data_IF_474490400573
#
_entry.id   IF_474490400573
#
_cell.length_a   1.000
_cell.length_b   1.000
_cell.length_c   1.000
_cell.angle_alpha   90.00
_cell.angle_beta   90.00
_cell.angle_gamma   90.00
#
_symmetry.space_group_name_H-M   'P 1'
#
loop_
_entity.id
_entity.type
_entity.pdbx_description
1 polymer ?
#
# COMPACT_ATOMS: atom_id res chain seq x y z
N UNK A 1 -11.19 -12.71 12.24
CA UNK A 1 -10.98 -11.85 11.29
C UNK A 1 -9.98 -11.56 10.46
N UNK A 2 -10.00 -11.99 9.26
CA UNK A 2 -8.79 -11.52 8.60
C UNK A 2 -8.64 -10.07 8.24
N UNK A 3 -7.49 -9.18 9.26
CA UNK A 3 -6.60 -8.32 8.64
C UNK A 3 -5.51 -8.09 7.72
N UNK A 4 -5.58 -7.06 6.77
CA UNK A 4 -4.53 -7.07 6.42
C UNK A 4 -2.76 -6.39 6.69
N UNK A 5 -1.97 -7.08 7.25
CA UNK A 5 -0.73 -6.72 8.17
C UNK A 5 0.57 -5.78 6.78
N UNK A 6 0.18 -6.24 5.49
CA UNK A 6 0.93 -6.32 4.51
C UNK A 6 0.30 -6.22 3.04
N UNK A 7 0.34 -5.51 2.20
CA UNK A 7 -0.52 -5.62 0.98
C UNK A 7 0.63 -5.15 -0.21
N UNK A 8 1.25 -5.89 -1.01
CA UNK A 8 1.37 -5.40 -2.45
C UNK A 8 0.82 -5.80 -3.53
N UNK A 9 0.65 -4.41 -4.12
CA UNK A 9 -0.53 -4.02 -5.57
C UNK A 9 0.78 -4.46 -6.83
N UNK A 10 0.84 -4.55 -7.62
CA UNK A 10 1.45 -4.91 -8.66
C UNK A 10 0.89 -5.14 -10.22
N UNK A 11 1.43 -4.61 -11.41
CA UNK A 11 0.80 -4.61 -12.26
C UNK A 11 1.73 -5.35 -13.36
N UNK A 12 1.01 -5.70 -14.01
CA UNK A 12 1.43 -6.19 -15.53
C UNK A 12 1.08 -7.93 -15.73
N UNK A 13 1.86 -8.86 -17.03
CA UNK A 13 1.16 -9.50 -17.38
C UNK A 13 2.19 -10.89 -16.62
N UNK A 14 1.02 -11.65 -16.18
CA UNK A 14 2.17 -12.96 -15.47
C UNK A 14 1.29 -14.25 -16.41
N UNK A 15 1.91 -14.86 -16.85
CA UNK A 15 1.99 -15.96 -17.56
C UNK A 15 1.89 -17.27 -16.27
N UNK A 16 0.99 -18.18 -16.79
CA UNK A 16 1.07 -19.80 -15.82
C UNK A 16 2.46 -20.24 -15.45
N UNK A 17 3.60 -20.44 -15.99
CA UNK A 17 4.88 -20.36 -15.90
C UNK A 17 5.45 -19.65 -14.19
N UNK A 18 4.96 -18.30 -14.80
CA UNK A 18 5.18 -17.32 -13.17
C UNK A 18 4.93 -17.10 -12.25
N UNK A 19 3.07 -17.47 -12.36
CA UNK A 19 2.37 -17.85 -11.37
C UNK A 19 2.48 -19.07 -10.88
N UNK A 20 2.52 -20.27 -11.39
CA UNK A 20 2.94 -21.36 -10.95
C UNK A 20 4.57 -21.51 -10.20
N UNK A 21 5.79 -20.11 -10.28
CA UNK A 21 7.07 -20.31 -9.59
C UNK A 21 6.58 -19.34 -8.15
N UNK A 22 5.88 -18.31 -8.53
CA UNK A 22 5.44 -16.96 -7.52
C UNK A 22 4.76 -18.31 -6.61
N UNK A 23 3.58 -19.32 -6.98
CA UNK A 23 3.14 -19.69 -5.93
C UNK A 23 3.88 -21.26 -5.23
N UNK A 24 4.62 -21.85 -5.63
CA UNK A 24 5.73 -22.12 -5.81
C UNK A 24 6.65 -21.73 -4.39
N UNK A 25 7.11 -20.57 -4.96
CA UNK A 25 7.94 -19.92 -3.95
C UNK A 25 7.68 -19.33 -2.37
N UNK A 26 6.17 -19.24 -2.65
CA UNK A 26 5.65 -18.85 -1.43
C UNK A 26 5.12 -20.17 -0.69
N UNK A 27 4.79 -21.40 -1.52
CA UNK A 27 4.59 -22.27 -0.88
C UNK A 27 3.25 -21.74 -0.42
N UNK A 28 2.12 -21.67 -1.84
CA UNK A 28 0.82 -21.55 -1.63
C UNK A 28 0.25 -22.67 -1.95
N UNK A 29 -1.26 -22.65 -1.69
CA UNK A 29 -2.01 -23.92 -2.51
C UNK A 29 -2.71 -23.29 -3.34
N UNK A 30 -2.48 -23.99 -4.55
CA UNK A 30 -3.43 -23.63 -5.71
C UNK A 30 -4.82 -23.72 -5.72
N UNK A 31 -5.71 -23.38 -4.54
CA UNK A 31 -7.06 -23.36 -4.14
C UNK A 31 -6.87 -21.63 -3.54
N UNK A 32 -8.18 -20.90 -4.01
CA UNK A 32 -8.54 -20.00 -3.62
C UNK A 32 -8.83 -19.98 -2.25
N UNK A 33 -8.95 -18.66 -1.35
CA UNK A 33 -10.07 -18.16 -0.60
C UNK A 33 -11.09 -18.50 -0.43
N UNK A 34 -11.94 -18.68 0.13
CA UNK A 34 -13.63 -18.56 -0.20
C UNK A 34 -13.61 -17.09 0.76
N UNK A 35 -13.51 -16.81 1.69
CA UNK A 35 -13.70 -15.77 2.88
C UNK A 35 -12.77 -14.59 2.85
N UNK A 36 -13.28 -13.71 3.57
CA UNK A 36 -12.89 -12.25 3.87
C UNK A 36 -12.29 -11.11 2.71
N UNK A 37 -11.80 -10.34 3.14
CA UNK A 37 -11.55 -9.16 1.71
C UNK A 37 -10.47 -9.50 1.02
N UNK A 38 -11.04 -9.13 -0.28
CA UNK A 38 -10.30 -9.75 -1.60
C UNK A 38 -10.54 -11.21 -1.84
N UNK A 39 -11.40 -12.57 -0.79
CA UNK A 39 -11.42 -13.85 -1.23
C UNK A 39 -11.43 -14.24 -2.78
N UNK A 40 -12.93 -13.12 -3.51
CA UNK A 40 -13.30 -13.13 -5.12
C UNK A 40 -12.07 -13.02 -6.05
N UNK A 41 -11.36 -12.39 -5.69
CA UNK A 41 -9.93 -12.32 -6.53
C UNK A 41 -8.97 -13.42 -6.28
N UNK A 42 -8.67 -14.31 -5.22
CA UNK A 42 -8.21 -14.49 -4.54
C UNK A 42 -7.32 -15.96 -5.74
N UNK A 43 -6.41 -16.60 -5.72
CA UNK A 43 -6.01 -17.65 -7.24
C UNK A 43 -5.47 -19.11 -6.03
N UNK A 44 -4.25 -18.24 -4.80
CA UNK A 44 -3.85 -18.98 -4.48
C UNK A 44 -3.33 -18.67 -2.82
N UNK A 45 -3.34 -19.53 -1.78
CA UNK A 45 -3.21 -18.91 -0.74
C UNK A 45 -2.52 -20.15 0.41
N UNK A 46 -1.80 -19.63 0.95
CA UNK A 46 -1.09 -20.78 2.15
C UNK A 46 -1.82 -19.76 3.65
N UNK A 47 -2.24 -20.81 4.94
CA UNK A 47 -2.34 -20.37 6.31
C UNK A 47 -1.06 -20.90 6.72
N UNK A 48 -0.53 -20.69 7.74
CA UNK A 48 0.39 -20.83 8.57
C UNK A 48 0.70 -19.88 10.10
N UNK A 49 1.56 -20.34 10.80
CA UNK A 49 1.78 -19.56 12.26
C UNK A 49 3.25 -19.35 12.24
N UNK A 50 3.52 -17.74 12.46
CA UNK A 50 4.72 -17.63 12.72
C UNK A 50 5.08 -16.74 14.21
N UNK A 51 5.75 -17.35 14.77
CA UNK A 51 5.74 -17.03 16.49
C UNK A 51 4.54 -17.06 17.33
N UNK A 52 3.16 -16.23 17.74
CA UNK A 52 2.34 -16.42 18.10
C UNK A 52 1.13 -15.89 17.32
N UNK A 53 1.58 -15.41 16.42
CA UNK A 53 0.56 -14.97 15.11
C UNK A 53 0.39 -15.64 13.98
N UNK A 54 -1.05 -16.08 13.86
CA UNK A 54 -1.84 -17.09 12.40
C UNK A 54 -2.03 -16.01 11.40
N UNK A 55 -0.95 -16.02 10.64
CA UNK A 55 -1.00 -15.30 9.20
C UNK A 55 -1.38 -16.30 7.87
N UNK A 56 -2.04 -15.47 6.86
CA UNK A 56 -2.71 -15.84 6.00
C UNK A 56 -1.87 -15.58 4.37
N UNK A 57 -0.99 -15.48 3.79
CA UNK A 57 -0.45 -15.67 2.75
C UNK A 57 -1.64 -15.61 1.40
N UNK A 58 -2.37 -14.71 0.70
CA UNK A 58 -3.17 -14.86 -0.46
C UNK A 58 -2.51 -14.28 -1.41
N UNK A 59 -2.54 -14.77 -2.75
CA UNK A 59 -2.06 -14.19 -3.81
C UNK A 59 -3.50 -13.98 -4.91
N UNK A 60 -3.95 -12.74 -5.09
CA UNK A 60 -5.28 -12.46 -5.96
C UNK A 60 -4.80 -11.71 -7.24
N UNK A 61 -5.99 -11.79 -8.29
CA UNK A 61 -6.33 -11.01 -9.25
C UNK A 61 -6.93 -9.94 -9.02
N UNK A 62 -6.46 -8.39 -9.20
CA UNK A 62 -7.31 -7.26 -9.22
C UNK A 62 -7.87 -6.73 -10.64
N UNK A 63 -8.56 -7.09 -11.48
CA UNK A 63 -9.30 -6.75 -12.57
C UNK A 63 -8.22 -7.25 -13.64
N UNK A 64 -7.81 -7.17 -14.76
CA UNK A 64 -7.33 -7.85 -16.08
C UNK A 64 -5.64 -7.89 -15.99
N UNK A 65 -5.44 -7.19 -15.16
CA UNK A 65 -3.80 -6.74 -15.37
C UNK A 65 -2.95 -6.45 -14.00
N UNK A 66 -3.92 -6.56 -12.65
CA UNK A 66 -3.08 -6.42 -11.71
C UNK A 66 -3.02 -7.69 -10.64
N UNK A 67 -2.13 -7.88 -10.06
CA UNK A 67 -1.86 -8.91 -9.14
C UNK A 67 -1.78 -8.39 -7.70
N UNK A 68 -1.57 -9.08 -6.52
CA UNK A 68 -1.78 -8.54 -5.32
C UNK A 68 -1.45 -9.55 -4.12
N UNK A 69 -0.28 -9.41 -3.62
CA UNK A 69 -0.15 -10.25 -2.48
C UNK A 69 -0.32 -9.70 -1.25
N UNK A 70 -1.01 -10.33 -0.22
CA UNK A 70 -1.82 -9.88 1.20
C UNK A 70 -1.24 -10.78 2.04
N UNK A 71 -0.38 -10.50 2.83
CA UNK A 71 -0.52 -10.72 4.43
C UNK A 71 -1.22 -10.51 5.13
N UNK A 72 -2.27 -11.87 5.65
CA UNK A 72 -3.47 -10.84 6.65
C UNK A 72 -3.24 -11.93 7.87
N UNK A 73 -3.64 -11.39 9.16
CA UNK A 73 -3.18 -11.52 10.29
C UNK A 73 -4.76 -11.79 10.61
N UNK A 74 -4.90 -13.31 11.58
CA UNK A 74 -5.99 -13.23 12.66
C UNK A 74 -5.75 -13.36 14.21
N UNK A 75 -6.15 -12.17 14.71
CA UNK A 75 -6.03 -11.64 15.80
C UNK A 75 -4.64 -11.32 16.04
N UNK A 76 -3.61 -11.63 16.67
CA UNK A 76 -2.78 -10.77 17.35
C UNK A 76 -1.90 -10.38 15.73
N UNK A 77 -1.70 -8.91 16.04
CA UNK A 77 -0.85 -8.66 14.77
C UNK A 77 0.58 -9.07 14.78
N UNK A 78 1.26 -9.35 13.27
CA UNK A 78 2.37 -9.60 13.55
C UNK A 78 3.54 -8.55 13.62
N UNK A 79 4.78 -9.03 14.38
CA UNK A 79 5.93 -8.27 14.40
C UNK A 79 6.14 -7.34 13.44
N UNK A 80 6.68 -6.43 13.49
CA UNK A 80 7.58 -5.52 12.05
C UNK A 80 8.41 -6.26 11.42
N UNK A 81 9.31 -6.67 12.35
CA UNK A 81 10.53 -7.56 11.69
C UNK A 81 9.80 -9.06 10.52
N UNK A 82 8.87 -9.66 11.40
CA UNK A 82 7.61 -10.35 10.66
C UNK A 82 7.27 -9.57 8.85
N UNK A 83 6.54 -8.11 9.18
CA UNK A 83 6.24 -7.58 8.20
C UNK A 83 7.03 -6.96 7.38
N UNK A 84 8.46 -6.72 7.42
CA UNK A 84 9.61 -5.96 6.76
C UNK A 84 10.43 -7.11 6.15
N UNK A 85 10.54 -8.51 6.53
CA UNK A 85 10.44 -9.68 6.01
C UNK A 85 9.68 -10.07 4.66
N UNK A 86 8.50 -10.08 4.66
CA UNK A 86 7.59 -10.35 3.97
C UNK A 86 7.70 -9.44 2.69
N UNK A 87 7.95 -8.19 3.37
CA UNK A 87 8.11 -6.86 2.44
C UNK A 87 8.95 -7.28 1.18
N UNK A 88 9.82 -7.41 1.53
CA UNK A 88 11.23 -7.60 1.42
C UNK A 88 10.93 -8.89 -0.08
N UNK A 89 10.57 -9.74 0.72
CA UNK A 89 10.15 -11.12 -0.53
C UNK A 89 9.47 -11.02 -1.23
N UNK A 90 7.87 -9.98 -1.27
CA UNK A 90 7.43 -9.53 -2.07
C UNK A 90 7.58 -8.81 -3.08
N UNK A 91 8.59 -8.14 -2.92
CA UNK A 91 9.68 -7.12 -3.72
C UNK A 91 10.33 -8.08 -4.69
N UNK A 92 11.32 -9.32 -4.21
CA UNK A 92 12.29 -9.80 -4.94
C UNK A 92 11.58 -10.38 -5.67
N UNK A 93 10.18 -11.37 -4.91
CA UNK A 93 9.85 -11.96 -6.08
C UNK A 93 9.11 -11.69 -7.25
N UNK A 94 7.96 -10.00 -7.23
CA UNK A 94 7.49 -10.35 -8.40
C UNK A 94 7.81 -9.24 -8.76
N UNK A 95 9.51 -8.31 -9.02
CA UNK A 95 10.83 -7.83 -9.58
C UNK A 95 10.89 -9.16 -10.51
N UNK A 96 11.37 -10.36 -9.99
CA UNK A 96 11.81 -11.33 -10.92
C UNK A 96 10.42 -12.05 -11.89
N UNK A 97 9.19 -12.11 -11.60
CA UNK A 97 8.17 -12.04 -11.93
C UNK A 97 7.70 -11.04 -13.11
N UNK A 98 8.87 -9.76 -13.54
CA UNK A 98 8.52 -9.07 -14.17
C UNK A 98 7.30 -7.80 -13.94
N UNK A 99 6.49 -7.90 -12.57
CA UNK A 99 5.92 -7.39 -12.39
C UNK A 99 6.06 -5.97 -12.12
N UNK A 100 5.15 -4.56 -12.45
CA UNK A 100 5.51 -3.30 -11.77
C UNK A 100 5.02 -3.08 -10.42
N UNK A 101 5.68 -2.75 -9.69
CA UNK A 101 5.33 -2.15 -8.42
C UNK A 101 4.46 -1.04 -8.67
N UNK A 102 3.23 -1.37 -7.85
CA UNK A 102 2.23 -0.21 -8.00
C UNK A 102 2.06 0.59 -6.96
N UNK A 103 2.04 -0.34 -5.40
CA UNK A 103 1.81 0.16 -4.15
C UNK A 103 2.14 -0.58 -3.03
N UNK A 104 2.98 -0.32 -1.96
CA UNK A 104 2.78 -1.37 -0.60
C UNK A 104 2.35 -0.98 0.58
N UNK A 105 1.06 -1.27 1.18
CA UNK A 105 0.55 -0.74 2.37
C UNK A 105 0.75 -1.56 3.41
N UNK A 106 1.24 -1.20 4.76
CA UNK A 106 1.56 0.27 4.41
C UNK A 106 3.43 0.76 3.73
N UNK A 107 3.27 1.74 3.15
CA UNK A 107 4.46 2.07 2.78
C UNK A 107 5.41 2.31 3.62
N UNK A 108 6.91 1.68 2.91
CA UNK A 108 7.87 1.89 4.23
C UNK A 108 9.13 3.01 3.30
N UNK A 109 8.71 3.28 2.11
CA UNK A 109 9.81 4.01 1.40
C UNK A 109 9.16 4.63 0.54
N UNK A 110 9.48 5.56 -0.16
CA UNK A 110 8.79 6.63 -1.48
C UNK A 110 7.85 5.70 -3.01
N UNK A 111 8.77 5.07 -3.57
CA UNK A 111 8.44 4.04 -4.42
C UNK A 111 7.24 3.34 -3.96
N UNK A 112 6.75 2.64 -2.39
CA UNK A 112 5.66 2.36 -2.19
C UNK A 112 4.72 2.79 -2.55
N UNK A 113 4.41 4.16 -2.33
CA UNK A 113 3.41 4.95 -2.16
C UNK A 113 2.79 5.01 -3.65
N UNK A 114 0.96 4.39 -3.96
CA UNK A 114 0.58 4.90 -5.19
C UNK A 114 0.63 6.25 -4.59
N UNK A 115 1.59 6.74 -6.47
CA UNK A 115 1.19 8.13 -6.81
C UNK A 115 -0.03 8.18 -8.06
N UNK A 116 -0.86 8.82 -7.77
CA UNK A 116 -2.05 9.57 -9.12
C UNK A 116 -0.87 9.44 -10.18
N UNK A 117 -0.76 9.35 -11.49
CA UNK A 117 -0.25 9.64 -12.97
C UNK A 117 -0.05 11.35 -12.45
N UNK A 118 0.28 11.64 -13.30
CA UNK A 118 0.25 12.93 -13.60
C UNK A 118 -0.78 12.95 -14.46
N UNK A 119 -1.94 12.86 -14.80
CA UNK A 119 -2.81 13.31 -15.49
C UNK A 119 -3.37 14.35 -15.01
N UNK A 120 -3.68 15.31 -15.40
CA UNK A 120 -4.24 16.11 -15.77
C UNK A 120 -5.67 16.41 -16.17
N UNK A 121 -6.73 15.72 -15.15
CA UNK A 121 -8.03 15.59 -14.54
C UNK A 121 -8.59 15.48 -13.06
N UNK A 122 -9.69 16.16 -12.91
CA UNK A 122 -10.42 16.27 -11.86
C UNK A 122 -10.46 15.43 -10.66
N UNK A 123 -9.81 14.11 -10.83
CA UNK A 123 -10.18 12.86 -10.14
C UNK A 123 -8.97 12.42 -9.19
N UNK A 124 -8.65 13.72 -8.20
CA UNK A 124 -7.99 13.76 -7.00
C UNK A 124 -8.90 14.11 -6.51
N UNK A 125 -8.89 13.05 -5.97
CA UNK A 125 -10.35 13.13 -4.41
C UNK A 125 -10.14 14.43 -3.48
N UNK A 126 -9.22 15.18 -3.56
CA UNK A 126 -9.06 16.58 -3.08
C UNK A 126 -9.50 17.75 -4.11
N UNK A 127 -10.84 17.78 -4.09
CA UNK A 127 -11.91 18.61 -5.36
C UNK A 127 -11.11 19.75 -5.21
N UNK A 128 -11.87 20.88 -5.83
CA UNK A 128 -11.67 22.30 -6.33
C UNK A 128 -10.81 22.90 -4.33
N UNK A 129 -11.61 22.85 -3.77
CA UNK A 129 -11.33 23.27 -2.71
C UNK A 129 -10.97 22.69 -1.43
N UNK A 130 -10.60 23.40 -0.53
CA UNK A 130 -9.99 22.63 0.55
C UNK A 130 -10.91 22.02 1.89
N UNK A 131 -11.34 20.71 1.55
CA UNK A 131 -12.50 20.28 2.41
C UNK A 131 -12.40 20.00 3.78
N UNK A 132 -11.02 20.75 4.41
CA UNK A 132 -11.08 20.13 6.10
C UNK A 132 -10.57 22.08 6.77
N UNK A 133 -10.82 21.27 8.11
CA UNK A 133 -11.05 23.13 9.03
C UNK A 133 -9.55 22.28 9.84
N UNK A 134 -8.93 21.89 9.76
CA UNK A 134 -7.52 21.42 10.28
C UNK A 134 -6.37 22.31 9.77
N UNK A 135 -5.71 23.13 10.70
CA UNK A 135 -4.92 23.63 10.20
C UNK A 135 -3.12 23.39 10.42
N UNK A 136 -2.95 22.34 10.44
CA UNK A 136 -1.35 21.40 11.27
C UNK A 136 -1.54 19.73 10.16
N UNK A 137 -0.51 19.19 9.86
CA UNK A 137 -0.09 18.79 9.51
C UNK A 137 -0.45 16.99 9.99
N UNK A 138 -0.24 17.35 11.30
CA UNK A 138 -0.30 15.85 12.31
C UNK A 138 -1.92 15.83 12.30
N UNK A 139 -2.53 16.35 11.85
CA UNK A 139 -4.26 16.17 11.35
C UNK A 139 -4.85 16.01 10.31
N UNK A 140 -3.67 16.10 9.40
CA UNK A 140 -3.86 16.14 7.52
C UNK A 140 -3.45 14.61 7.30
N UNK A 141 -2.57 14.03 8.19
CA UNK A 141 -1.89 12.65 7.81
C UNK A 141 -2.40 11.59 8.01
N UNK A 142 -3.43 11.32 9.05
CA UNK A 142 -4.79 10.24 9.11
C UNK A 142 -5.38 10.33 7.65
N UNK A 143 -6.02 11.42 7.32
CA UNK A 143 -6.98 11.53 6.28
C UNK A 143 -6.49 11.68 5.00
N UNK A 144 -5.13 11.77 4.75
CA UNK A 144 -4.08 11.10 3.24
C UNK A 144 -3.66 9.65 3.41
N UNK A 145 -4.30 8.72 4.31
CA UNK A 145 -4.04 7.41 5.12
C UNK A 145 -2.33 7.43 5.31
N UNK A 146 -2.06 8.44 6.13
CA UNK A 146 -0.33 8.42 6.32
C UNK A 146 -0.67 8.04 7.70
N UNK A 147 -0.07 7.23 8.06
CA UNK A 147 0.19 6.74 9.59
C UNK A 147 1.06 8.07 10.42
N UNK A 148 1.33 8.39 11.80
CA UNK A 148 1.81 9.18 12.17
C UNK A 148 3.39 8.69 12.55
N UNK A 149 3.62 7.32 12.59
CA UNK A 149 4.74 6.61 12.45
C UNK A 149 5.43 6.74 11.06
N UNK A 150 4.69 7.26 10.12
CA UNK A 150 5.30 6.85 9.14
C UNK A 150 6.71 7.51 8.58
N UNK A 151 7.26 6.47 7.66
CA UNK A 151 8.62 7.67 7.60
C UNK A 151 8.73 9.00 6.66
N UNK A 152 9.57 9.69 7.30
CA UNK A 152 9.44 11.24 6.05
C UNK A 152 9.18 11.11 5.10
N UNK A 153 10.08 10.14 4.19
CA UNK A 153 10.12 9.92 2.78
C UNK A 153 8.95 10.18 2.03
N UNK A 154 7.79 8.80 3.08
CA UNK A 154 6.72 8.65 2.65
C UNK A 154 5.79 9.67 2.93
N UNK A 155 5.84 10.66 4.03
CA UNK A 155 5.05 11.82 4.18
C UNK A 155 5.67 12.94 3.35
N UNK A 156 6.12 12.96 2.92
CA UNK A 156 6.72 14.33 1.81
C UNK A 156 6.37 13.45 0.46
N UNK A 157 6.36 12.69 0.09
CA UNK A 157 5.60 11.99 -1.36
C UNK A 157 3.85 12.53 -1.02
N UNK A 158 3.57 12.01 -0.10
CA UNK A 158 2.04 12.17 -0.21
C UNK A 158 1.72 13.90 0.22
N UNK A 159 2.53 14.28 1.02
CA UNK A 159 2.18 16.03 1.08
C UNK A 159 2.65 16.34 -0.57
N UNK A 160 3.79 16.40 -1.22
CA UNK A 160 3.49 16.75 -2.60
C UNK A 160 2.55 16.52 -3.21
N UNK A 161 1.89 15.21 -3.52
CA UNK A 161 0.64 14.51 -3.66
C UNK A 161 -0.54 15.79 -3.80
N UNK A 162 -0.79 16.13 -2.51
CA UNK A 162 -1.94 17.24 -1.92
C UNK A 162 -1.56 18.55 -2.46
N UNK A 163 -0.31 19.04 -2.22
CA UNK A 163 0.04 20.15 -3.06
C UNK A 163 0.15 20.61 -4.10
N UNK A 164 -0.28 19.28 -5.46
CA UNK A 164 -0.63 19.34 -6.88
C UNK A 164 -1.98 19.92 -6.70
N UNK A 165 -2.73 19.45 -5.66
CA UNK A 165 -4.06 19.49 -5.71
C UNK A 165 -4.87 21.06 -6.10
N UNK A 166 -5.93 21.40 -6.81
CA UNK A 166 -6.49 22.57 -6.79
C UNK A 166 -6.89 22.89 -5.60
N UNK A 167 -7.54 22.35 -4.82
CA UNK A 167 -7.78 22.54 -3.44
C UNK A 167 -6.12 23.36 -2.48
N UNK A 168 -4.78 22.92 -2.93
CA UNK A 168 -3.54 23.50 -1.75
C UNK A 168 -3.78 24.80 -1.49
N UNK A 169 -4.04 25.76 -2.61
CA UNK A 169 -4.20 27.57 -2.54
C UNK A 169 -5.27 27.48 -1.96
N UNK A 170 -6.01 27.38 -0.85
CA UNK A 170 -7.26 27.64 -0.94
C UNK A 170 -7.34 26.83 0.99
N UNK A 171 -5.93 25.88 1.09
CA UNK A 171 -5.47 25.12 2.30
C UNK A 171 -5.36 26.61 3.42
N UNK A 172 -5.81 26.87 4.80
CA UNK A 172 -5.46 27.26 5.64
C UNK A 172 -3.65 27.65 5.98
N UNK A 173 -3.32 28.74 6.27
CA UNK A 173 -2.15 29.15 5.88
C UNK A 173 -1.01 28.95 7.00
N UNK A 174 -1.59 28.54 8.12
CA UNK A 174 -0.88 27.83 8.96
C UNK A 174 -0.02 26.17 8.71
N UNK A 175 -1.23 25.51 7.81
CA UNK A 175 -1.30 24.45 7.02
C UNK A 175 0.11 24.71 6.12
N UNK A 176 0.16 25.53 4.95
CA UNK A 176 0.94 25.77 4.10
C UNK A 176 2.75 25.70 4.43
N UNK A 177 2.27 26.92 5.64
CA UNK A 177 3.66 27.16 6.10
C UNK A 177 4.32 25.97 7.00
N UNK A 178 3.47 25.28 7.32
CA UNK A 178 4.14 23.68 8.69
C UNK A 178 4.39 22.86 6.85
N UNK A 179 3.62 22.78 5.96
CA UNK A 179 4.32 21.33 4.87
C UNK A 179 5.49 22.47 4.18
N UNK A 180 6.13 23.91 4.05
CA UNK A 180 6.82 24.55 3.45
C UNK A 180 8.30 24.12 4.44
N UNK A 181 8.06 24.53 6.10
CA UNK A 181 8.96 24.03 7.03
C UNK A 181 9.29 22.08 6.97
N UNK A 182 8.44 21.63 6.73
CA UNK A 182 8.28 20.19 6.91
C UNK A 182 9.52 20.05 5.54
N UNK A 183 8.92 20.42 3.92
CA UNK A 183 9.86 20.11 3.13
C UNK A 183 11.20 20.80 2.99
N UNK A 184 11.31 21.96 3.74
CA UNK A 184 12.87 22.08 3.57
C UNK A 184 13.67 22.13 4.76
N UNK A 185 12.70 20.79 5.57
CA UNK A 185 13.87 20.39 6.92
C UNK A 185 14.56 21.34 7.61
N UNK A 186 13.33 22.29 8.27
CA UNK A 186 13.37 23.47 8.86
C UNK A 186 12.53 23.49 10.14
#
# INVERSE_FOLDING_TARGET
MLWPALRALYHGPLSDDRLRALTDEFALDPTPRTEGPGAAGSVAHRTFTEGTARLTLDLARVGDFAWVLTLFHDGERPGTDVVEAHRSRFRAALDRAGLTLVQIDPPATADEVLTAAPETGPDSALGAHWPWPHDGLDRVWPRLGVRADAPRAVKEVRLREVMRTPAWPTAPEALRQEAEAFLSGV
#
